data_IF_019843372139
#
_entry.id   IF_019843372139
#
_cell.length_a   1.000
_cell.length_b   1.000
_cell.length_c   1.000
_cell.angle_alpha   90.00
_cell.angle_beta   90.00
_cell.angle_gamma   90.00
#
_symmetry.space_group_name_H-M   'P 1'
#
loop_
_entity.id
_entity.type
_entity.pdbx_description
1 polymer ?
#
# COMPACT_ATOMS: atom_id res chain seq x y z
N UNK A 1 21.90 -1.07 10.17
CA UNK A 1 22.04 -0.74 8.55
C UNK A 1 20.52 -0.19 7.89
N UNK A 2 20.15 1.10 8.42
CA UNK A 2 19.07 1.85 8.01
C UNK A 2 18.62 1.72 6.63
N UNK A 3 17.45 0.83 6.28
CA UNK A 3 17.83 1.57 4.55
C UNK A 3 16.39 2.65 4.46
N UNK A 4 17.01 3.40 3.62
CA UNK A 4 16.12 4.54 3.36
C UNK A 4 15.00 4.26 2.49
N UNK A 5 14.72 3.31 1.52
CA UNK A 5 13.93 3.25 0.83
C UNK A 5 12.35 2.29 1.55
N UNK A 6 12.94 1.96 3.04
CA UNK A 6 11.95 1.58 3.65
C UNK A 6 10.92 2.88 5.07
N UNK A 7 11.58 4.16 4.59
CA UNK A 7 11.11 5.16 5.87
C UNK A 7 9.93 5.64 5.60
N UNK A 8 9.46 5.35 4.22
CA UNK A 8 7.66 5.34 3.66
C UNK A 8 6.86 4.19 4.05
N UNK A 9 7.43 3.20 4.43
CA UNK A 9 6.59 2.21 4.77
C UNK A 9 6.42 2.18 6.38
N UNK A 10 7.69 2.31 7.27
CA UNK A 10 7.39 2.89 8.59
C UNK A 10 6.53 3.67 9.00
N UNK A 11 6.46 5.11 8.44
CA UNK A 11 5.85 5.98 8.83
C UNK A 11 3.98 5.68 8.46
N UNK A 12 4.28 5.10 7.11
CA UNK A 12 2.95 4.40 6.92
C UNK A 12 2.21 3.48 8.50
N UNK A 13 2.97 2.47 8.57
CA UNK A 13 3.09 1.74 9.69
C UNK A 13 2.55 2.44 10.88
N UNK A 14 3.39 3.16 11.48
CA UNK A 14 2.98 4.16 12.70
C UNK A 14 1.22 5.28 12.67
N UNK A 15 1.73 5.78 11.24
CA UNK A 15 0.36 6.21 11.43
C UNK A 15 -1.08 5.55 11.05
N UNK A 16 -0.73 4.18 10.64
CA UNK A 16 -1.95 2.87 10.61
C UNK A 16 -1.86 1.95 12.59
N UNK A 17 -0.99 2.00 12.90
CA UNK A 17 -1.31 2.00 14.27
C UNK A 17 -1.45 2.70 15.10
N UNK A 18 -1.74 3.95 15.51
CA UNK A 18 -1.83 5.31 15.56
C UNK A 18 -3.40 5.20 15.59
N UNK A 19 -3.84 5.11 14.00
CA UNK A 19 -5.09 5.12 13.79
C UNK A 19 -6.41 4.16 14.72
N UNK A 20 -5.53 2.73 14.10
CA UNK A 20 -6.12 1.66 14.81
C UNK A 20 -6.26 1.75 16.84
N UNK A 21 -5.25 2.13 16.95
CA UNK A 21 -5.13 2.54 18.67
C UNK A 21 -6.29 3.56 18.99
N UNK A 22 -6.57 4.53 18.37
CA UNK A 22 -7.47 5.91 18.65
C UNK A 22 -8.59 5.49 18.08
N UNK A 23 -8.78 4.13 17.30
CA UNK A 23 -10.24 4.02 16.68
C UNK A 23 -11.06 3.08 17.83
N UNK A 24 -9.83 2.02 18.86
CA UNK A 24 -9.89 0.78 19.19
C UNK A 24 -10.65 1.75 20.67
N UNK A 25 -10.34 2.60 20.86
CA UNK A 25 -10.17 3.49 22.21
C UNK A 25 -11.36 3.96 21.98
N UNK A 26 -12.22 4.09 20.91
CA UNK A 26 -13.34 5.00 20.66
C UNK A 26 -14.06 3.95 20.99
N UNK A 27 -14.34 3.08 20.03
CA UNK A 27 -15.32 1.49 19.82
C UNK A 27 -15.27 0.82 20.73
N UNK A 28 -14.13 0.31 21.46
CA UNK A 28 -14.19 -0.80 22.24
C UNK A 28 -14.17 -2.32 22.09
N UNK A 29 -14.76 -1.70 20.57
CA UNK A 29 -15.12 -3.42 19.88
C UNK A 29 -13.79 -3.63 18.85
N UNK A 30 -13.11 -4.47 19.04
CA UNK A 30 -11.79 -5.51 18.51
C UNK A 30 -12.43 -5.76 17.03
N UNK A 31 -13.66 -6.38 17.08
CA UNK A 31 -13.74 -6.62 15.32
C UNK A 31 -14.50 -5.27 14.58
N UNK A 32 -15.12 -4.50 15.49
CA UNK A 32 -15.55 -3.44 14.81
C UNK A 32 -14.28 -3.00 14.05
N UNK A 33 -13.33 -2.45 15.18
CA UNK A 33 -11.90 -1.68 14.74
C UNK A 33 -11.07 -2.47 13.76
N UNK A 34 -10.84 -3.32 13.74
CA UNK A 34 -9.78 -4.49 12.89
C UNK A 34 -10.85 -4.38 11.37
N UNK A 35 -11.97 -4.67 11.19
CA UNK A 35 -12.82 -4.44 9.82
C UNK A 35 -12.40 -3.10 9.67
N UNK A 36 -12.50 -2.26 9.92
CA UNK A 36 -12.64 -0.64 9.50
C UNK A 36 -10.67 -0.32 8.82
N UNK A 37 -10.26 -0.64 9.90
CA UNK A 37 -8.83 -0.70 9.81
C UNK A 37 -7.81 -1.38 8.18
N UNK A 38 -8.50 -2.78 8.09
CA UNK A 38 -8.45 -3.78 6.87
C UNK A 38 -8.81 -2.95 5.74
N UNK A 39 -10.43 -2.33 6.10
CA UNK A 39 -11.30 -1.95 4.67
C UNK A 39 -10.07 -0.41 4.01
N UNK A 40 -9.95 0.62 5.78
CA UNK A 40 -9.03 1.61 5.18
C UNK A 40 -7.39 1.23 4.31
N UNK A 41 -6.53 0.01 4.70
CA UNK A 41 -5.10 -0.29 4.30
C UNK A 41 -5.53 -1.07 3.30
N UNK A 42 -6.58 -1.58 3.14
CA UNK A 42 -7.02 -1.75 1.63
C UNK A 42 -7.34 -1.17 0.51
N UNK A 43 -8.02 0.16 0.67
CA UNK A 43 -8.09 0.64 -0.56
C UNK A 43 -6.60 1.56 -0.76
N UNK A 44 -6.07 2.08 0.19
CA UNK A 44 -4.94 2.89 0.32
C UNK A 44 -3.77 1.80 -0.38
N UNK A 45 -3.61 0.63 -0.18
CA UNK A 45 -2.93 -0.61 -0.94
C UNK A 45 -3.22 -0.31 -2.27
N UNK A 46 -4.48 -0.72 -2.67
CA UNK A 46 -5.30 -0.42 -4.01
C UNK A 46 -4.16 0.74 -4.97
N UNK A 47 -4.71 1.80 -4.14
CA UNK A 47 -4.25 3.20 -4.44
C UNK A 47 -2.67 3.48 -4.81
N UNK A 48 -1.90 2.66 -4.00
CA UNK A 48 -0.78 2.57 -4.12
C UNK A 48 -0.22 1.18 -5.20
N UNK A 49 -1.34 0.41 -5.71
CA UNK A 49 -0.75 -0.96 -6.10
C UNK A 49 -1.28 -0.12 -7.96
N UNK A 50 -1.88 0.81 -7.85
CA UNK A 50 -2.31 1.34 -9.19
C UNK A 50 -1.50 2.19 -9.75
N UNK A 51 -1.13 2.89 -8.62
CA UNK A 51 -0.10 4.11 -8.76
C UNK A 51 0.84 3.69 -9.43
N UNK A 52 1.94 2.66 -9.09
CA UNK A 52 3.07 1.98 -9.61
C UNK A 52 3.02 1.48 -10.84
N UNK A 53 1.60 0.50 -10.65
CA UNK A 53 1.41 0.07 -12.14
C UNK A 53 1.49 1.30 -13.44
N UNK A 54 1.10 2.37 -13.00
CA UNK A 54 0.64 3.39 -14.06
C UNK A 54 1.90 3.80 -14.17
N UNK A 55 2.87 4.40 -13.01
CA UNK A 55 4.19 4.17 -13.13
C UNK A 55 5.11 3.33 -14.26
N UNK A 56 4.80 2.40 -13.84
CA UNK A 56 5.78 1.00 -14.27
C UNK A 56 5.31 1.32 -15.96
N UNK A 57 4.12 1.39 -16.55
CA UNK A 57 3.45 1.44 -17.83
C UNK A 57 3.86 2.46 -18.38
N UNK A 58 3.91 3.84 -17.87
CA UNK A 58 4.57 4.91 -18.60
C UNK A 58 6.29 4.87 -18.38
N UNK A 59 6.78 4.10 -18.24
CA UNK A 59 8.13 3.77 -17.92
C UNK A 59 8.84 2.74 -18.60
N UNK A 60 7.82 2.04 -19.16
CA UNK A 60 7.59 0.89 -20.48
C UNK A 60 7.79 1.91 -21.79
N UNK A 61 7.24 2.94 -22.19
CA UNK A 61 7.33 3.34 -22.89
C UNK A 61 8.68 4.43 -23.67
N UNK A 62 9.34 3.93 -24.62
CA UNK A 62 10.18 4.98 -25.25
C UNK A 62 10.31 6.63 -24.76
N UNK A 63 10.97 6.77 -24.51
CA UNK A 63 11.54 8.00 -23.74
C UNK A 63 12.65 9.16 -23.78
N UNK A 64 12.93 9.88 -24.73
CA UNK A 64 13.91 10.42 -24.85
C UNK A 64 14.51 11.16 -23.96
N UNK A 65 13.50 11.42 -22.68
CA UNK A 65 14.37 12.36 -21.59
C UNK A 65 14.41 11.07 -19.91
N UNK A 66 14.58 9.88 -20.27
CA UNK A 66 14.82 8.72 -19.37
C UNK A 66 13.42 8.13 -18.52
N UNK A 67 13.51 7.77 -17.51
CA UNK A 67 12.75 6.97 -17.02
C UNK A 67 12.21 7.74 -15.97
N UNK A 68 11.10 8.55 -15.19
CA UNK A 68 10.78 9.35 -14.53
C UNK A 68 9.50 8.93 -13.72
N UNK A 69 9.45 9.45 -13.06
CA UNK A 69 8.34 9.08 -11.95
C UNK A 69 7.31 9.98 -12.22
N UNK A 70 6.12 9.26 -12.55
CA UNK A 70 5.05 10.27 -13.12
C UNK A 70 3.80 10.65 -12.25
N UNK A 71 3.68 10.25 -11.27
CA UNK A 71 2.50 10.52 -10.08
C UNK A 71 2.80 10.27 -8.88
N UNK A 72 2.41 10.99 -7.97
CA UNK A 72 3.04 11.74 -6.48
C UNK A 72 2.95 10.70 -5.46
N UNK A 73 2.06 9.51 -6.01
CA UNK A 73 1.65 8.11 -4.78
C UNK A 73 3.37 7.78 -5.35
N UNK A 74 3.42 7.92 -6.55
CA UNK A 74 5.06 7.04 -6.67
C UNK A 74 6.57 7.47 -6.09
N UNK A 75 6.17 8.65 -6.05
CA UNK A 75 6.98 10.10 -5.89
C UNK A 75 7.57 9.61 -4.24
N UNK A 76 5.93 9.67 -3.42
CA UNK A 76 6.16 9.30 -1.93
C UNK A 76 6.82 7.63 -1.48
N UNK A 77 6.70 6.69 -2.63
CA UNK A 77 6.74 5.73 -2.25
C UNK A 77 8.54 5.33 -2.81
N UNK A 78 8.64 5.79 -3.78
CA UNK A 78 10.01 5.75 -4.25
C UNK A 78 11.37 6.86 -3.70
N UNK A 79 10.86 7.84 -3.93
CA UNK A 79 11.48 8.91 -4.08
C UNK A 79 12.63 9.65 -5.34
N UNK A 80 12.75 10.54 -5.20
CA UNK A 80 13.50 11.33 -6.79
C UNK A 80 14.88 10.75 -6.60
N UNK A 81 15.78 10.27 -5.92
CA UNK A 81 16.79 9.69 -5.48
C UNK A 81 16.95 8.77 -6.73
N UNK A 82 16.45 7.56 -7.40
CA UNK A 82 16.44 6.93 -8.55
C UNK A 82 17.13 7.44 -9.56
N UNK A 83 18.19 7.96 -9.64
CA UNK A 83 19.16 8.58 -10.66
C UNK A 83 20.49 7.48 -10.87
N UNK A 84 20.04 6.17 -10.63
CA UNK A 84 21.09 5.11 -10.95
C UNK A 84 20.68 4.59 -12.53
N UNK A 85 21.36 4.55 -13.66
CA UNK A 85 20.59 4.41 -14.63
C UNK A 85 20.28 3.17 -15.20
N UNK A 86 20.12 2.11 -14.12
CA UNK A 86 20.32 0.92 -14.28
C UNK A 86 18.70 0.55 -13.77
N UNK A 87 18.25 1.40 -12.76
CA UNK A 87 17.36 0.80 -11.64
C UNK A 87 15.77 0.66 -11.82
N UNK A 88 15.39 1.69 -12.58
CA UNK A 88 13.79 2.41 -12.43
C UNK A 88 12.53 1.84 -12.70
N UNK A 89 13.22 0.76 -14.30
CA UNK A 89 11.51 0.06 -14.47
C UNK A 89 11.85 -1.35 -13.55
N UNK A 90 12.71 -1.75 -13.18
CA UNK A 90 12.96 -3.08 -12.27
C UNK A 90 12.19 -2.73 -10.94
N UNK A 91 12.76 -1.84 -10.48
CA UNK A 91 12.31 -1.39 -9.13
C UNK A 91 10.44 -1.09 -9.04
N UNK A 92 10.19 -0.60 -10.07
CA UNK A 92 8.93 -0.14 -10.20
C UNK A 92 7.84 -1.13 -10.55
N UNK A 93 8.66 -2.64 -10.97
CA UNK A 93 8.06 -3.61 -11.42
C UNK A 93 7.78 -4.48 -10.28
N UNK A 94 8.95 -4.58 -9.38
CA UNK A 94 9.50 -5.38 -7.82
C UNK A 94 8.65 -4.41 -6.86
N UNK A 95 8.11 -2.93 -6.52
CA UNK A 95 7.11 -2.35 -6.10
C UNK A 95 6.00 -2.65 -6.28
N UNK A 96 5.26 -2.68 -7.49
CA UNK A 96 4.28 -2.88 -7.77
C UNK A 96 3.73 -4.33 -7.63
N UNK A 97 4.78 -5.22 -7.38
CA UNK A 97 4.62 -6.95 -7.02
C UNK A 97 4.09 -6.28 -5.73
N UNK A 98 5.33 -5.79 -4.96
CA UNK A 98 5.14 -6.44 -3.66
C UNK A 98 3.56 -5.90 -2.97
N UNK A 99 3.35 -4.68 -3.33
CA UNK A 99 1.62 -3.51 -3.22
C UNK A 99 0.79 -4.39 -3.64
N UNK A 100 0.85 -5.11 -5.13
CA UNK A 100 -0.39 -6.03 -5.32
C UNK A 100 -0.20 -7.57 -4.13
N UNK A 101 0.54 -8.28 -4.22
CA UNK A 101 0.97 -9.53 -3.06
C UNK A 101 0.17 -8.83 -1.24
N UNK A 102 0.64 -7.31 -1.07
CA UNK A 102 -0.51 -7.04 0.44
C UNK A 102 -1.30 -6.55 -0.05
N UNK A 103 -2.11 -5.84 -1.13
CA UNK A 103 -3.40 -6.14 -1.79
C UNK A 103 -4.13 -7.09 -1.50
N UNK A 104 -3.66 -8.52 -2.31
CA UNK A 104 -4.37 -9.16 -2.47
C UNK A 104 -4.16 -10.19 -0.72
N UNK A 105 -3.50 -10.05 0.19
CA UNK A 105 -3.35 -10.38 1.52
C UNK A 105 -4.68 -9.94 2.27
N UNK A 106 -4.63 -8.25 1.96
CA UNK A 106 -5.64 -7.07 2.44
C UNK A 106 -6.88 -7.80 2.27
N UNK A 107 -6.82 -8.25 0.74
CA UNK A 107 -8.13 -8.88 0.35
C UNK A 107 -9.12 -10.12 0.97
N UNK A 108 -8.07 -10.49 0.91
CA UNK A 108 -8.16 -12.03 1.90
C UNK A 108 -8.87 -11.69 3.03
N UNK A 109 -8.26 -10.69 4.35
CA UNK A 109 -8.11 -11.18 5.14
C UNK A 109 -9.67 -10.32 5.62
N UNK A 110 -9.79 -9.21 4.23
CA UNK A 110 -11.22 -8.06 4.43
C UNK A 110 -12.31 -9.35 4.29
N UNK A 111 -12.55 -10.39 3.55
CA UNK A 111 -13.31 -11.27 3.18
C UNK A 111 -13.91 -12.03 4.29
N UNK A 112 -12.78 -12.75 4.79
CA UNK A 112 -12.79 -13.30 6.28
C UNK A 112 -13.73 -12.55 6.83
N UNK A 113 -13.11 -11.38 7.27
CA UNK A 113 -14.00 -10.97 8.43
C UNK A 113 -15.35 -10.10 8.14
N UNK A 114 -15.66 -9.84 7.09
CA UNK A 114 -17.30 -9.86 6.32
C UNK A 114 -17.68 -10.95 6.92
N UNK A 115 -17.33 -12.10 6.35
CA UNK A 115 -17.66 -13.41 6.61
C UNK A 115 -18.06 -13.73 8.47
N UNK A 116 -17.13 -13.41 8.56
CA UNK A 116 -16.87 -13.45 10.05
C UNK A 116 -18.23 -13.01 10.79
N UNK A 117 -18.36 -11.67 10.31
CA UNK A 117 -19.92 -10.28 10.61
C UNK A 117 -21.02 -11.35 10.19
N UNK A 118 -21.22 -11.81 9.05
CA UNK A 118 -22.37 -12.57 8.34
C UNK A 118 -22.59 -13.96 9.41
N UNK A 119 -21.90 -14.52 10.10
CA UNK A 119 -22.43 -15.46 10.75
C UNK A 119 -22.59 -15.23 12.13
N UNK A 120 -21.89 -14.25 12.53
CA UNK A 120 -22.39 -13.15 14.27
C UNK A 120 -24.04 -12.99 14.13
N UNK A 121 -24.44 -12.21 13.21
CA UNK A 121 -25.40 -11.56 12.90
C UNK A 121 -26.59 -12.93 12.67
N UNK A 122 -26.08 -14.07 12.68
CA UNK A 122 -27.45 -15.37 12.60
C UNK A 122 -27.60 -15.94 13.60
N UNK A 123 -26.63 -15.97 14.49
CA UNK A 123 -26.40 -16.18 16.06
C UNK A 123 -27.33 -15.31 17.11
#
# INVERSE_FOLDING_TARGET
>A
MFNPELYFYYILLIIFSIFTYLFYRRTKDLFKTLLITITVLFFVSVVCSISLALNYYQSLKPSTEGIGISNVVSYWLIGEDAWAPVWTIQLFKKAYSVSLWITLILLSFLIILLFMKKTKRKI
#
